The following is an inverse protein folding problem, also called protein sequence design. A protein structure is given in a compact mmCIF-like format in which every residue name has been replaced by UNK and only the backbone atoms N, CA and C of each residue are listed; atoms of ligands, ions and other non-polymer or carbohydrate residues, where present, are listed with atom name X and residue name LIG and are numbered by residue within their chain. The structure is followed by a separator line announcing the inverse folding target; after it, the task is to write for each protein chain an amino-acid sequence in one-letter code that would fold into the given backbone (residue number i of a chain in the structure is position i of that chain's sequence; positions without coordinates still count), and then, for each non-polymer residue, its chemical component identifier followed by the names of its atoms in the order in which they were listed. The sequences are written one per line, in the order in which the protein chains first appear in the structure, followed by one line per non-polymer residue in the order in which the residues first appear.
data_IF_650789618877
#
_entry.id   IF_650789618877
#
_cell.length_a   1.000
_cell.length_b   1.000
_cell.length_c   1.000
_cell.angle_alpha   90.00
_cell.angle_beta   90.00
_cell.angle_gamma   90.00
#
_symmetry.space_group_name_H-M   'P 1'
#
loop_
_entity.id
_entity.type
_entity.pdbx_description
1 polymer ?
#
# COMPACT_ATOMS: atom_id res chain seq x y z
N UNK A 1 5.83 14.41 3.65
CA UNK A 1 5.45 12.86 4.32
C UNK A 1 3.92 12.32 4.41
N UNK A 2 3.57 10.72 4.11
CA UNK A 2 2.39 10.39 4.39
C UNK A 2 2.20 9.42 5.20
N UNK A 3 0.34 10.04 6.28
CA UNK A 3 0.49 8.68 6.99
C UNK A 3 -0.93 7.54 6.03
N UNK A 4 -1.29 6.88 6.45
CA UNK A 4 -2.09 5.85 5.84
C UNK A 4 -2.38 4.85 6.67
N UNK A 5 -4.18 4.41 6.57
CA UNK A 5 -4.77 3.72 7.05
C UNK A 5 -5.74 3.01 6.53
N UNK A 6 -6.01 1.83 6.82
CA UNK A 6 -7.36 1.20 6.11
C UNK A 6 -7.97 0.23 7.11
N UNK A 7 -8.98 -0.39 6.79
CA UNK A 7 -9.32 -1.41 7.57
C UNK A 7 -9.49 -2.76 6.31
N UNK A 8 -8.85 -4.18 7.02
CA UNK A 8 -8.95 -5.12 5.79
C UNK A 8 -9.50 -6.30 6.27
N UNK A 9 -10.25 -7.53 5.73
CA UNK A 9 -10.29 -8.63 6.00
C UNK A 9 -10.00 -9.85 5.07
N UNK A 10 -9.90 -10.72 5.54
CA UNK A 10 -10.08 -12.03 4.86
C UNK A 10 -11.85 -12.31 4.70
N UNK A 11 -12.44 -12.44 3.32
CA UNK A 11 -13.72 -12.78 3.30
C UNK A 11 -14.17 -14.37 3.63
N UNK A 12 -13.29 -15.06 3.53
CA UNK A 12 -13.14 -16.68 3.58
C UNK A 12 -12.33 -17.49 4.54
N UNK A 13 -12.96 -17.60 5.36
CA UNK A 13 -12.50 -18.17 6.75
C UNK A 13 -11.24 -19.46 6.51
N UNK A 14 -11.00 -19.55 5.37
CA UNK A 14 -9.92 -21.27 5.83
C UNK A 14 -8.67 -20.66 6.38
N UNK A 15 -7.95 -21.87 7.47
CA UNK A 15 -7.01 -20.97 8.02
C UNK A 15 -5.32 -20.78 7.40
N UNK A 16 -5.36 -20.96 6.32
CA UNK A 16 -3.88 -21.48 5.35
C UNK A 16 -4.12 -20.06 4.41
N UNK A 17 -5.00 -19.07 4.42
CA UNK A 17 -4.77 -17.94 3.40
C UNK A 17 -4.42 -16.46 3.86
N UNK A 18 -3.75 -15.55 3.47
CA UNK A 18 -3.16 -14.37 3.57
C UNK A 18 -3.12 -13.09 2.43
N UNK A 19 -3.36 -12.10 2.69
CA UNK A 19 -3.56 -11.25 1.85
C UNK A 19 -2.44 -10.13 2.52
N UNK A 20 -1.33 -9.89 1.98
CA UNK A 20 -0.41 -8.86 2.04
C UNK A 20 -0.55 -7.29 1.40
N UNK A 21 -1.18 -6.39 1.92
CA UNK A 21 -1.32 -5.24 1.21
C UNK A 21 -0.29 -3.77 1.92
N UNK A 22 0.14 -2.99 0.42
CA UNK A 22 0.83 -2.44 0.99
C UNK A 22 0.36 -1.15 0.55
N UNK A 23 0.84 0.25 0.61
CA UNK A 23 0.10 1.44 -0.09
C UNK A 23 1.17 1.74 -1.06
N UNK A 24 0.12 1.64 -2.45
CA UNK A 24 0.73 2.12 -3.79
C UNK A 24 0.89 3.28 -4.54
N UNK A 25 1.40 3.87 -4.94
CA UNK A 25 1.66 5.67 -5.13
C UNK A 25 1.90 5.47 -6.58
N UNK A 26 1.44 5.71 -7.45
CA UNK A 26 1.51 6.24 -8.63
C UNK A 26 1.62 7.65 -9.11
N UNK A 27 2.71 8.10 -9.26
CA UNK A 27 3.04 10.03 -9.45
C UNK A 27 3.85 9.65 -10.69
N UNK A 28 3.79 10.67 -12.09
CA UNK A 28 4.73 10.81 -12.92
C UNK A 28 4.73 9.88 -14.06
N UNK A 29 4.04 9.04 -13.85
CA UNK A 29 4.17 7.83 -14.81
C UNK A 29 5.34 6.50 -14.19
N UNK A 30 5.46 7.06 -12.79
CA UNK A 30 6.07 5.45 -11.68
C UNK A 30 5.24 5.21 -10.76
N UNK A 31 5.74 4.27 -10.48
CA UNK A 31 4.64 3.44 -9.37
C UNK A 31 5.40 3.30 -8.03
N UNK A 32 5.28 3.49 -7.16
CA UNK A 32 5.72 2.86 -5.87
C UNK A 32 5.40 1.94 -4.80
N UNK A 33 5.95 1.46 -4.35
CA UNK A 33 5.25 0.48 -2.64
C UNK A 33 5.79 0.57 -1.75
N UNK A 34 5.10 0.82 -0.76
CA UNK A 34 5.49 1.10 0.09
C UNK A 34 6.56 -0.31 0.77
N UNK A 35 7.74 0.06 1.53
CA UNK A 35 8.24 -1.14 1.81
C UNK A 35 7.96 -2.24 2.57
N UNK A 36 7.12 -1.32 3.44
CA UNK A 36 6.55 -2.42 4.26
C UNK A 36 4.69 -2.63 4.09
N UNK A 37 4.14 -3.82 4.16
CA UNK A 37 2.70 -4.14 4.70
C UNK A 37 2.04 -4.65 5.81
N UNK A 38 0.84 -4.79 5.52
CA UNK A 38 -0.55 -5.62 6.20
C UNK A 38 -0.38 -6.45 5.92
N UNK A 39 -0.78 -7.46 6.85
CA UNK A 39 -1.63 -8.86 6.47
C UNK A 39 -2.83 -8.93 6.66
N UNK A 40 -3.86 -9.10 5.76
CA UNK A 40 -4.96 -9.17 6.13
C UNK A 40 -5.37 -10.48 6.62
N UNK A 41 -5.70 -10.82 7.84
CA UNK A 41 -6.01 -12.08 8.50
C UNK A 41 -7.89 -12.37 8.36
N UNK A 42 -7.75 -13.64 9.03
CA UNK A 42 -8.95 -13.93 9.59
C UNK A 42 -9.65 -13.44 10.54
N UNK A 43 -9.75 -12.19 11.13
CA UNK A 43 -10.42 -11.41 11.99
C UNK A 43 -11.38 -10.71 11.40
N UNK A 44 -12.31 -10.37 12.27
CA UNK A 44 -13.53 -8.95 12.25
C UNK A 44 -12.28 -7.42 12.05
N UNK A 45 -13.38 -6.57 10.72
CA UNK A 45 -12.62 -5.91 10.24
C UNK A 45 -12.38 -4.55 11.54
N UNK A 46 -10.44 -4.85 10.96
CA UNK A 46 -9.92 -4.70 12.12
C UNK A 46 -8.74 -3.40 11.50
N UNK A 47 -8.35 -2.30 12.00
CA UNK A 47 -7.85 -1.10 11.58
C UNK A 47 -6.30 -1.94 11.53
N UNK A 48 -5.82 -1.67 9.90
CA UNK A 48 -4.66 -1.88 9.51
C UNK A 48 -3.66 -1.11 9.14
N UNK A 49 -2.31 -0.87 9.29
CA UNK A 49 -2.03 -0.68 8.48
C UNK A 49 -1.81 1.75 8.69
N UNK A 50 -2.25 1.52 10.01
CA UNK A 50 -2.11 2.96 10.81
C UNK A 50 -0.19 3.48 10.59
N UNK A 51 0.48 3.54 9.65
CA UNK A 51 1.85 4.10 9.21
C UNK A 51 1.29 5.41 9.43
N UNK A 52 2.29 6.06 10.22
CA UNK A 52 2.94 7.62 10.32
C UNK A 52 3.63 8.08 9.96
N UNK A 53 4.07 9.02 9.42
CA UNK A 53 5.32 9.79 8.93
C UNK A 53 5.98 8.81 7.53
N UNK A 54 5.43 8.39 6.95
CA UNK A 54 6.31 7.47 5.47
C UNK A 54 7.09 8.56 4.47
N UNK A 55 7.95 8.54 4.55
CA UNK A 55 8.92 9.56 3.55
C UNK A 55 9.12 8.51 2.49
N UNK A 56 10.15 9.40 1.55
CA UNK A 56 9.99 8.96 0.01
C UNK A 56 10.69 7.90 0.15
N UNK A 57 11.99 7.88 0.75
CA UNK A 57 12.51 6.51 1.28
C UNK A 57 12.28 5.61 1.77
N UNK A 58 11.01 5.30 2.20
CA UNK A 58 10.16 4.24 3.02
C UNK A 58 9.36 3.85 1.75
N UNK A 59 9.53 3.69 0.22
CA UNK A 59 9.07 3.24 -0.86
C UNK A 59 10.02 3.03 -1.94
N UNK A 60 9.46 1.85 -2.67
CA UNK A 60 10.56 1.41 -3.74
C UNK A 60 10.09 1.53 -5.01
N UNK A 61 10.96 1.74 -6.25
CA UNK A 61 10.23 2.04 -7.15
C UNK A 61 9.75 0.43 -7.92
N UNK A 62 8.63 0.14 -8.10
CA UNK A 62 7.90 -1.34 -8.49
C UNK A 62 8.11 -1.44 -10.19
N UNK A 63 8.03 0.51 -10.60
CA UNK A 63 7.77 0.38 -12.43
C UNK A 63 7.70 1.80 -12.76
N UNK A 64 8.29 1.87 -14.20
CA UNK A 64 8.48 3.60 -14.38
C UNK A 64 9.80 3.85 -14.29
N UNK A 65 9.97 4.91 -15.04
CA UNK A 65 11.67 5.50 -15.12
C UNK A 65 12.42 5.33 -13.77
N UNK A 66 13.25 5.19 -13.83
CA UNK A 66 14.18 5.63 -12.59
C UNK A 66 14.29 7.19 -12.26
N UNK A 67 14.21 6.86 -10.61
CA UNK A 67 14.37 8.14 -10.14
C UNK A 67 16.28 9.08 -10.54
N UNK A 68 15.60 10.30 -10.71
CA UNK A 68 16.75 10.86 -10.86
C UNK A 68 18.09 11.12 -9.75
N UNK A 69 19.06 11.40 -9.92
CA UNK A 69 20.19 11.85 -8.77
C UNK A 69 19.67 12.98 -7.65
N UNK A 70 19.45 12.45 -6.32
CA UNK A 70 18.89 13.64 -5.90
C UNK A 70 17.26 14.17 -5.69
N UNK A 71 16.55 13.28 -6.54
CA UNK A 71 15.07 13.07 -6.82
C UNK A 71 14.83 12.72 -5.17
N UNK A 72 13.25 13.55 -4.95
CA UNK A 72 12.66 12.72 -3.95
C UNK A 72 12.03 11.94 -4.58
N UNK A 73 11.25 10.61 -4.12
CA UNK A 73 11.12 9.46 -5.36
C UNK A 73 10.30 8.57 -4.14
N UNK A 74 9.01 8.50 -3.81
CA UNK A 74 8.18 9.76 -4.35
C UNK A 74 8.26 11.05 -3.93
N UNK A 75 7.65 11.94 -4.86
CA UNK A 75 7.66 13.39 -4.08
C UNK A 75 6.41 13.84 -3.15
N UNK A 76 6.71 14.34 -2.00
CA UNK A 76 5.58 14.78 -1.65
C UNK A 76 5.82 15.96 -1.02
N UNK A 77 6.20 17.08 -2.03
CA UNK A 77 6.01 18.78 -1.89
C UNK A 77 5.11 19.09 -2.28
N UNK A 78 4.72 20.30 -2.11
CA UNK A 78 3.32 21.01 -2.50
C UNK A 78 3.56 21.24 -4.03
N UNK A 79 4.99 20.92 -4.77
CA UNK A 79 5.03 21.25 -6.02
C UNK A 79 4.91 20.03 -7.00
N UNK A 80 4.73 18.84 -5.97
CA UNK A 80 4.76 17.65 -6.57
C UNK A 80 3.80 17.19 -7.83
N UNK A 81 3.83 15.99 -8.24
CA UNK A 81 2.77 16.10 -9.79
C UNK A 81 1.63 15.46 -8.56
N UNK A 82 0.27 15.51 -9.30
CA UNK A 82 -0.54 14.72 -8.77
C UNK A 82 -0.49 13.25 -8.57
N UNK A 83 -0.96 12.52 -7.26
CA UNK A 83 -0.81 11.10 -6.71
C UNK A 83 -1.90 10.74 -7.02
N UNK A 84 -1.75 9.37 -7.77
CA UNK A 84 -2.72 8.28 -7.62
C UNK A 84 -2.66 7.17 -6.41
N UNK A 85 -3.62 7.02 -5.48
CA UNK A 85 -3.19 6.08 -4.66
C UNK A 85 -3.77 5.25 -4.71
N UNK A 86 -3.60 4.05 -4.18
CA UNK A 86 -3.85 2.50 -4.43
C UNK A 86 -2.88 1.42 -3.42
N UNK A 87 -3.06 0.27 -3.83
CA UNK A 87 -2.46 -1.26 -3.21
C UNK A 87 -1.78 -2.08 -3.65
N UNK A 88 -0.62 -2.06 -3.21
CA UNK A 88 -0.04 -3.45 -3.97
C UNK A 88 -0.42 -4.32 -3.22
N UNK A 89 -0.56 -5.72 -3.75
CA UNK A 89 -1.59 -6.70 -3.22
C UNK A 89 -0.72 -8.43 -3.23
N UNK A 90 -0.31 -9.04 -2.56
CA UNK A 90 0.42 -10.48 -2.87
C UNK A 90 -0.58 -11.19 -1.83
N UNK A 91 -0.88 -11.98 -2.68
CA UNK A 91 -2.24 -13.48 -2.24
C UNK A 91 -1.05 -14.76 -1.58
N UNK A 92 -1.51 -14.88 -0.44
CA UNK A 92 -1.07 -16.91 0.16
C UNK A 92 -1.98 -17.70 -0.07
N UNK A 93 -1.86 -18.44 -1.10
CA UNK A 93 -2.64 -19.57 -0.68
C UNK A 93 -2.19 -21.25 -1.42
N UNK A 94 -3.08 -21.97 -1.58
CA UNK A 94 -2.73 -23.05 -2.35
C UNK A 94 -3.33 -23.25 -3.31
N UNK A 95 -2.59 -24.07 -4.45
CA UNK A 95 -2.86 -24.08 -5.60
C UNK A 95 -4.67 -24.79 -6.07
N UNK A 96 -5.48 -23.31 -7.24
CA UNK A 96 -6.68 -23.40 -7.07
C UNK A 96 -7.95 -22.74 -6.05
N UNK A 97 -7.08 -22.26 -5.39
CA UNK A 97 -8.06 -22.01 -4.22
C UNK A 97 -8.02 -20.22 -4.51
N UNK A 98 -9.43 -19.77 -4.77
CA UNK A 98 -9.71 -18.61 -4.56
C UNK A 98 -9.86 -18.06 -3.26
N UNK A 99 -8.93 -16.67 -3.30
CA UNK A 99 -9.02 -15.91 -2.16
C UNK A 99 -9.87 -14.58 -2.21
N UNK A 100 -10.41 -14.55 -1.26
CA UNK A 100 -11.49 -13.09 -1.36
C UNK A 100 -10.99 -12.49 -0.27
N UNK A 101 -10.54 -11.10 -0.23
CA UNK A 101 -10.59 -10.23 0.70
C UNK A 101 -11.30 -8.97 0.67
N UNK A 102 -11.57 -8.21 1.53
CA UNK A 102 -12.32 -6.83 1.38
C UNK A 102 -11.13 -5.76 2.00
N UNK A 103 -11.36 -4.60 1.48
CA UNK A 103 -10.79 -3.36 2.17
C UNK A 103 -11.98 -2.52 2.40
N UNK A 104 -12.15 -1.82 3.60
CA UNK A 104 -12.68 -0.51 3.83
C UNK A 104 -12.29 0.30 4.95
N UNK A 105 -13.16 1.37 4.84
CA UNK A 105 -12.52 2.41 5.62
C UNK A 105 -10.82 2.78 5.47
N UNK A 106 -10.23 3.91 4.37
CA UNK A 106 -9.29 3.81 3.98
C UNK A 106 -9.18 5.78 4.29
N UNK A 107 -8.17 6.32 4.49
CA UNK A 107 -7.46 7.29 4.75
C UNK A 107 -6.15 7.25 4.22
N UNK A 108 -5.67 8.15 3.45
CA UNK A 108 -4.16 9.19 3.07
C UNK A 108 -4.04 10.19 3.70
N UNK A 109 -3.20 10.73 4.47
CA UNK A 109 -2.97 12.23 4.70
C UNK A 109 -1.78 12.11 4.01
N UNK A 110 -1.76 14.06 3.38
CA UNK A 110 -0.46 14.31 2.75
C UNK A 110 -0.09 15.40 3.76
N UNK A 111 1.14 15.36 4.46
CA UNK A 111 1.78 16.29 4.93
C UNK A 111 2.58 17.13 4.25
N UNK A 112 2.68 18.42 4.10
CA UNK A 112 3.68 19.01 3.58
C UNK A 112 4.60 19.39 4.46
#
# INVERSE_FOLDING_TARGET
MIDHAQDCALLAPAESRSVELALAIEQSGRRFVANTSSACNVEPWNGHAGRASLAAADFRLFDGPACGSGEACPDFSAQAAPMRFGYFGIVFSGPGVAVTHGVDNWRVTVWR
#
